data_IF_374453829341
#
_entry.id   IF_374453829341
#
_cell.length_a   1.000
_cell.length_b   1.000
_cell.length_c   1.000
_cell.angle_alpha   90.00
_cell.angle_beta   90.00
_cell.angle_gamma   90.00
#
_symmetry.space_group_name_H-M   'P 1'
#
loop_
_entity.id
_entity.type
_entity.pdbx_description
1 polymer ?
#
# COMPACT_ATOMS: atom_id res chain seq x y z
N UNK A 1 19.35 17.12 24.94
CA UNK A 1 18.34 16.35 25.85
C UNK A 1 19.06 15.54 27.04
N UNK A 2 20.18 15.21 27.36
CA UNK A 2 20.28 14.15 28.24
C UNK A 2 19.89 14.31 29.42
N UNK A 3 20.35 15.83 30.33
CA UNK A 3 20.31 16.18 31.71
C UNK A 3 18.46 15.90 32.55
N UNK A 4 17.43 16.06 31.06
CA UNK A 4 15.84 16.16 31.96
C UNK A 4 15.60 14.44 31.99
N UNK A 5 15.06 14.80 33.57
CA UNK A 5 14.22 13.42 33.73
C UNK A 5 12.84 13.43 32.54
N UNK A 6 13.16 11.76 32.59
CA UNK A 6 12.12 11.23 31.69
C UNK A 6 10.82 11.10 32.18
N UNK A 7 10.18 11.85 33.13
CA UNK A 7 8.86 12.39 33.22
C UNK A 7 8.15 13.37 32.93
N UNK A 8 9.43 14.37 32.23
CA UNK A 8 8.92 15.33 31.57
C UNK A 8 9.19 15.14 30.46
N UNK A 9 8.91 14.20 29.63
CA UNK A 9 9.34 13.47 27.98
C UNK A 9 7.77 13.23 28.07
N UNK A 10 7.60 14.29 26.74
CA UNK A 10 6.54 13.82 25.99
C UNK A 10 6.31 11.76 25.32
N UNK A 11 5.32 11.33 24.81
CA UNK A 11 5.53 10.25 23.94
C UNK A 11 5.72 9.55 23.16
N UNK A 12 6.76 10.65 22.39
CA UNK A 12 7.50 10.19 21.35
C UNK A 12 9.29 10.32 22.58
N UNK A 13 9.17 10.84 22.91
CA UNK A 13 10.65 11.15 23.79
C UNK A 13 10.79 10.14 24.41
N UNK A 14 9.82 9.72 25.27
CA UNK A 14 9.56 7.89 26.45
C UNK A 14 10.14 6.72 25.09
N UNK A 15 9.44 7.18 23.74
CA UNK A 15 9.69 5.90 23.06
C UNK A 15 11.05 5.84 22.75
N UNK A 16 11.74 7.06 21.88
CA UNK A 16 13.02 7.14 22.00
C UNK A 16 13.80 6.42 22.59
N UNK A 17 13.52 6.77 23.84
CA UNK A 17 14.48 6.49 25.11
C UNK A 17 14.31 5.21 25.19
N UNK A 18 13.07 4.62 25.14
CA UNK A 18 13.26 3.12 25.21
C UNK A 18 13.34 2.10 24.18
N UNK A 19 13.47 2.85 23.12
CA UNK A 19 14.37 2.03 21.90
C UNK A 19 15.85 2.20 22.14
N UNK A 20 16.05 3.56 22.40
CA UNK A 20 17.58 3.82 22.84
C UNK A 20 18.41 3.20 24.01
N UNK A 21 17.39 2.48 24.94
CA UNK A 21 18.04 1.66 26.22
C UNK A 21 18.00 0.05 25.58
N UNK A 22 16.69 -0.34 24.53
CA UNK A 22 16.96 -1.36 24.54
C UNK A 22 18.06 -1.81 23.22
N UNK A 23 18.87 -0.91 22.53
CA UNK A 23 20.53 -0.83 21.63
C UNK A 23 21.47 -1.18 22.69
N UNK A 24 21.52 -0.27 23.98
CA UNK A 24 22.92 -0.13 24.56
C UNK A 24 23.72 -1.49 24.48
N UNK A 25 23.06 -2.62 24.49
CA UNK A 25 23.58 -3.85 24.64
C UNK A 25 23.87 -4.24 23.37
N UNK A 26 24.63 -3.35 22.13
CA UNK A 26 24.53 -3.45 20.57
C UNK A 26 23.77 -4.88 20.38
N UNK A 27 22.12 -5.14 20.60
CA UNK A 27 22.11 -6.29 19.58
C UNK A 27 21.82 -6.53 18.40
N UNK A 28 21.69 -7.72 18.13
CA UNK A 28 21.69 -8.06 16.69
C UNK A 28 20.43 -8.25 16.23
N UNK A 29 19.43 -8.36 17.30
CA UNK A 29 18.02 -8.78 17.10
C UNK A 29 17.31 -7.73 17.76
N UNK A 30 16.21 -6.61 17.51
CA UNK A 30 15.58 -6.19 18.20
C UNK A 30 14.15 -6.06 17.87
N UNK A 31 13.47 -6.30 18.95
CA UNK A 31 11.90 -6.57 18.74
C UNK A 31 11.24 -5.38 18.99
N UNK A 32 10.26 -4.96 17.78
CA UNK A 32 9.62 -3.70 18.38
C UNK A 32 8.17 -3.17 18.29
N UNK A 33 7.92 -3.14 19.34
CA UNK A 33 5.85 -3.01 19.48
C UNK A 33 5.59 -1.94 19.28
N UNK A 34 4.52 -2.01 18.13
CA UNK A 34 4.01 -0.89 17.97
C UNK A 34 4.46 0.53 17.55
N UNK A 35 6.08 0.70 16.99
CA UNK A 35 6.99 1.30 17.58
C UNK A 35 6.79 3.29 17.45
N UNK A 36 5.40 3.47 16.67
CA UNK A 36 5.09 4.98 16.10
C UNK A 36 3.78 5.10 16.45
N UNK A 37 3.35 4.11 17.27
CA UNK A 37 2.15 4.03 17.86
C UNK A 37 1.54 5.77 19.44
N UNK A 38 0.90 6.06 19.13
CA UNK A 38 0.51 7.52 19.38
C UNK A 38 1.44 8.44 19.37
N UNK A 39 2.39 8.76 18.06
CA UNK A 39 3.32 9.73 17.79
C UNK A 39 2.75 10.61 16.53
N UNK A 40 2.88 11.47 16.72
CA UNK A 40 2.69 12.75 15.54
C UNK A 40 3.50 12.56 14.32
N UNK A 41 3.15 13.03 13.12
CA UNK A 41 3.52 12.42 11.62
C UNK A 41 5.26 13.19 12.04
N UNK A 42 5.53 14.01 12.30
CA UNK A 42 7.18 14.20 12.61
C UNK A 42 8.24 13.22 13.29
N UNK A 43 7.60 13.12 14.42
CA UNK A 43 8.26 12.40 15.44
C UNK A 43 8.01 10.68 14.93
N UNK A 44 6.87 10.27 14.30
CA UNK A 44 6.57 8.98 13.47
C UNK A 44 7.55 8.48 12.07
N UNK A 45 7.94 9.75 11.45
CA UNK A 45 8.83 9.71 10.21
C UNK A 45 10.27 9.60 10.69
N UNK A 46 10.52 10.30 12.02
CA UNK A 46 11.87 10.22 12.83
C UNK A 46 12.71 8.72 13.71
N UNK A 47 11.74 7.83 13.83
CA UNK A 47 11.48 7.31 13.94
C UNK A 47 11.51 5.89 13.56
N UNK A 48 11.31 6.10 11.93
CA UNK A 48 11.21 4.88 11.23
C UNK A 48 12.63 5.68 10.23
N UNK A 49 13.46 6.56 9.87
CA UNK A 49 14.80 6.92 10.09
C UNK A 49 15.50 6.11 10.52
N UNK A 50 15.68 6.12 12.09
CA UNK A 50 16.13 5.21 13.08
C UNK A 50 15.90 4.02 12.56
N UNK A 51 14.92 3.09 12.46
CA UNK A 51 14.72 2.05 12.13
C UNK A 51 15.83 1.45 11.02
N UNK A 52 15.34 2.87 9.94
CA UNK A 52 16.24 2.23 8.66
C UNK A 52 18.04 2.27 9.01
N UNK A 53 18.59 2.96 9.34
CA UNK A 53 19.89 3.43 10.41
C UNK A 53 20.42 1.75 10.69
N UNK A 54 19.60 1.18 11.62
CA UNK A 54 19.82 0.00 12.67
C UNK A 54 19.53 -0.97 11.78
N UNK A 55 18.80 -1.04 10.62
CA UNK A 55 19.12 -1.78 9.74
C UNK A 55 20.19 -1.91 8.52
N UNK A 56 20.54 -0.58 8.43
CA UNK A 56 21.51 -0.28 7.52
C UNK A 56 22.88 -0.97 8.40
N UNK A 57 23.02 -0.74 9.68
CA UNK A 57 23.91 -0.93 10.62
C UNK A 57 24.34 -2.97 10.74
N UNK A 58 23.17 -3.28 10.52
CA UNK A 58 22.91 -5.17 10.35
C UNK A 58 22.17 -5.83 11.19
N UNK A 59 21.53 -4.66 12.32
CA UNK A 59 20.66 -5.07 13.16
C UNK A 59 19.05 -5.59 12.86
N UNK A 60 19.02 -6.60 13.08
CA UNK A 60 17.31 -7.18 12.28
C UNK A 60 16.80 -6.97 13.17
N UNK A 61 15.66 -6.56 12.44
CA UNK A 61 14.18 -5.75 13.31
C UNK A 61 13.16 -6.36 12.88
N UNK A 62 12.32 -7.04 14.16
CA UNK A 62 10.69 -7.86 14.17
C UNK A 62 10.02 -6.53 14.49
N UNK A 63 9.08 -6.34 14.02
CA UNK A 63 7.92 -5.06 14.57
C UNK A 63 6.41 -6.03 14.28
N UNK A 64 5.94 -5.54 15.44
CA UNK A 64 4.53 -5.54 15.30
C UNK A 64 4.05 -3.60 15.12
N UNK A 65 3.15 -3.45 13.90
CA UNK A 65 2.48 -2.82 13.52
C UNK A 65 0.49 -2.80 13.09
N UNK A 66 -0.11 -1.55 13.16
CA UNK A 66 -1.23 -1.57 12.51
C UNK A 66 -1.71 -0.59 11.63
N UNK A 67 -0.29 0.19 11.32
CA UNK A 67 -0.21 1.04 10.52
C UNK A 67 0.29 0.07 9.07
N UNK A 68 -0.57 -0.08 8.22
CA UNK A 68 0.38 -0.91 6.67
C UNK A 68 1.02 0.01 6.14
N UNK A 69 0.82 1.45 6.27
CA UNK A 69 1.96 2.48 5.43
C UNK A 69 3.56 2.41 6.02
N UNK A 70 3.58 1.90 7.40
CA UNK A 70 4.75 1.52 8.14
C UNK A 70 5.16 0.73 7.29
N UNK A 71 4.44 -0.68 7.89
CA UNK A 71 4.85 -2.02 6.83
C UNK A 71 5.55 -1.84 5.98
N UNK A 72 4.63 -1.17 4.72
CA UNK A 72 5.06 -0.99 3.27
C UNK A 72 6.51 -0.31 3.45
N UNK A 73 6.80 0.73 4.16
CA UNK A 73 8.13 1.09 4.13
C UNK A 73 9.02 0.98 4.78
N UNK A 74 8.81 0.17 5.68
CA UNK A 74 10.18 -0.39 6.63
C UNK A 74 10.07 -2.09 6.74
N UNK A 75 9.21 -2.94 6.02
CA UNK A 75 9.10 -4.05 6.05
C UNK A 75 10.03 -4.78 4.79
N UNK A 76 11.29 -5.85 5.11
CA UNK A 76 11.89 -6.29 3.53
C UNK A 76 10.36 -7.08 3.82
N UNK A 77 9.95 -8.06 4.53
CA UNK A 77 9.12 -9.19 4.88
C UNK A 77 8.11 -8.91 5.76
N UNK A 78 6.78 -8.99 5.18
CA UNK A 78 5.41 -8.74 6.49
C UNK A 78 4.73 -10.36 6.39
N UNK A 79 3.78 -10.45 7.64
CA UNK A 79 2.88 -11.48 8.02
C UNK A 79 1.86 -10.57 8.30
N UNK A 80 0.34 -10.55 7.54
CA UNK A 80 -0.69 -10.14 8.16
C UNK A 80 -1.28 -11.51 8.97
N UNK A 81 -1.75 -10.78 10.29
CA UNK A 81 -2.30 -11.94 11.13
C UNK A 81 -3.97 -11.31 11.32
N UNK A 82 -4.54 -11.93 11.28
CA UNK A 82 -5.80 -12.43 11.80
C UNK A 82 -6.60 -13.30 12.67
N UNK A 83 -7.51 -13.08 13.41
CA UNK A 83 -8.14 -14.37 14.46
C UNK A 83 -6.37 -15.40 14.91
N UNK A 84 -5.72 -14.29 15.13
CA UNK A 84 -4.32 -15.48 15.99
C UNK A 84 -3.59 -16.39 14.84
N UNK A 85 -4.15 -15.76 13.24
CA UNK A 85 -3.38 -16.92 12.15
C UNK A 85 -2.68 -15.83 11.66
N UNK A 86 -1.63 -16.92 10.74
CA UNK A 86 -0.74 -15.87 10.00
C UNK A 86 -1.98 -16.44 8.29
N UNK A 87 -2.20 -15.35 7.98
CA UNK A 87 -3.37 -15.01 6.50
C UNK A 87 -2.31 -14.76 5.34
N UNK A 88 -1.50 -14.60 5.23
CA UNK A 88 -0.20 -14.35 4.20
C UNK A 88 0.66 -13.89 4.85
N UNK A 89 2.06 -14.36 4.51
CA UNK A 89 3.14 -13.47 4.14
C UNK A 89 3.90 -13.52 3.28
N UNK A 90 4.66 -12.68 2.98
CA UNK A 90 5.45 -11.93 1.61
C UNK A 90 6.59 -10.94 2.03
N UNK A 91 7.11 -10.23 0.82
CA UNK A 91 7.29 -9.28 1.06
C UNK A 91 6.38 -7.79 0.47
N UNK A 92 6.54 -6.85 0.81
CA UNK A 92 5.26 -5.76 0.37
C UNK A 92 5.12 -6.02 -1.20
N UNK A 93 6.04 -5.79 -1.86
CA UNK A 93 5.92 -5.74 -3.41
C UNK A 93 5.21 -7.73 -3.62
N UNK A 94 5.64 -8.03 -3.43
CA UNK A 94 5.37 -9.69 -3.86
C UNK A 94 3.92 -9.71 -3.44
N UNK A 95 3.02 -9.39 -2.58
CA UNK A 95 2.16 -9.40 -1.83
C UNK A 95 1.30 -8.18 -2.62
N UNK A 96 1.18 -7.10 -2.43
CA UNK A 96 0.73 -6.36 -3.80
C UNK A 96 0.65 -6.81 -5.09
N UNK A 97 1.50 -7.46 -5.77
CA UNK A 97 1.65 -8.20 -7.05
C UNK A 97 0.42 -9.20 -7.15
N UNK A 98 0.81 -10.42 -5.99
CA UNK A 98 -0.26 -11.40 -6.10
C UNK A 98 -1.87 -11.12 -6.07
N UNK A 99 -2.14 -9.32 -6.01
CA UNK A 99 -3.71 -9.30 -5.70
C UNK A 99 -4.30 -8.84 -7.76
N UNK A 100 -2.92 -9.38 -8.29
CA UNK A 100 -3.45 -8.93 -9.95
C UNK A 100 -2.24 -7.72 -10.63
N UNK A 101 -1.31 -6.95 -9.43
CA UNK A 101 -0.66 -6.00 -10.30
C UNK A 101 -1.11 -4.57 -10.67
N UNK A 102 -0.77 -3.59 -10.90
CA UNK A 102 -0.89 -2.80 -11.67
C UNK A 102 -2.42 -2.87 -12.32
N UNK A 103 -3.33 -1.72 -12.16
CA UNK A 103 -4.41 -1.48 -13.23
C UNK A 103 -4.57 -0.30 -13.70
N UNK A 104 -5.66 0.00 -14.65
CA UNK A 104 -6.30 0.77 -15.44
C UNK A 104 -7.46 0.96 -15.13
N UNK A 105 -8.34 1.81 -15.36
CA UNK A 105 -9.93 1.52 -15.10
C UNK A 105 -10.17 2.30 -16.22
N UNK A 106 -11.11 2.11 -16.75
CA UNK A 106 -11.10 3.50 -18.29
C UNK A 106 -12.75 3.29 -17.95
N UNK A 107 -13.50 4.27 -17.89
CA UNK A 107 -14.44 4.57 -18.05
C UNK A 107 -15.19 5.24 -20.14
N UNK A 108 -16.11 4.52 -20.51
CA UNK A 108 -16.44 5.13 -21.89
C UNK A 108 -17.77 6.08 -21.92
N UNK A 109 -18.12 6.90 -22.78
CA UNK A 109 -19.31 7.27 -22.96
C UNK A 109 -20.50 6.24 -23.53
N UNK A 110 -21.55 6.49 -22.61
CA UNK A 110 -22.71 5.54 -22.92
C UNK A 110 -23.04 5.25 -23.92
N UNK A 111 -23.02 6.07 -25.02
CA UNK A 111 -23.71 6.14 -26.06
C UNK A 111 -22.32 5.30 -27.28
N UNK A 112 -21.29 4.89 -26.44
CA UNK A 112 -20.18 4.16 -27.46
C UNK A 112 -20.00 2.00 -26.97
N UNK A 113 -21.55 2.23 -25.95
CA UNK A 113 -21.11 0.88 -25.59
C UNK A 113 -20.70 -0.37 -26.12
N UNK A 114 -21.72 0.32 -27.70
CA UNK A 114 -21.31 -0.98 -28.75
C UNK A 114 -19.77 -1.10 -29.31
N UNK A 115 -18.85 -0.60 -28.61
CA UNK A 115 -17.60 -0.44 -29.23
C UNK A 115 -16.82 -0.97 -27.99
N UNK A 116 -17.11 -1.61 -26.92
CA UNK A 116 -16.26 -1.90 -26.14
C UNK A 116 -15.58 -3.59 -26.39
N UNK A 117 -16.10 -4.23 -27.05
CA UNK A 117 -15.74 -5.49 -27.48
C UNK A 117 -14.74 -5.41 -28.57
N UNK A 118 -14.84 -4.53 -29.55
CA UNK A 118 -13.73 -4.20 -30.14
C UNK A 118 -12.23 -3.36 -29.00
N UNK A 119 -12.58 -2.43 -28.44
CA UNK A 119 -11.75 -2.20 -27.19
C UNK A 119 -10.89 -2.43 -26.71
N UNK A 120 -12.18 -3.93 -26.10
CA UNK A 120 -11.07 -5.08 -25.54
C UNK A 120 -10.22 -5.43 -26.19
N UNK A 121 -10.78 -5.96 -27.04
CA UNK A 121 -9.72 -6.78 -28.39
C UNK A 121 -8.51 -6.38 -28.61
N UNK A 122 -8.76 -4.84 -28.66
CA UNK A 122 -7.22 -3.86 -29.20
C UNK A 122 -6.70 -3.58 -28.11
N UNK A 123 -6.99 -3.39 -27.03
CA UNK A 123 -6.28 -2.98 -25.41
C UNK A 123 -5.48 -4.54 -25.46
N UNK A 124 -6.60 -5.54 -25.28
CA UNK A 124 -5.71 -7.52 -25.04
C UNK A 124 -5.18 -7.84 -25.86
N UNK A 125 -4.49 -6.71 -27.08
CA UNK A 125 -3.09 -7.04 -28.37
C UNK A 125 -2.17 -6.66 -27.89
N UNK A 126 -1.85 -5.95 -26.63
CA UNK A 126 -0.57 -4.81 -26.44
C UNK A 126 -0.23 -5.79 -25.37
N UNK A 127 1.61 -5.25 -25.40
CA UNK A 127 2.59 -5.75 -25.02
C UNK A 127 2.46 -6.56 -23.51
N UNK A 128 2.11 -5.07 -23.09
CA UNK A 128 2.04 -4.72 -20.98
C UNK A 128 0.46 -4.83 -21.05
N UNK A 129 -0.29 -5.49 -21.22
CA UNK A 129 -1.40 -5.94 -20.80
C UNK A 129 -1.50 -7.15 -20.52
N UNK A 130 -2.07 -7.56 -19.33
CA UNK A 130 -2.13 -9.26 -18.93
C UNK A 130 -3.24 -9.60 -18.87
N UNK A 131 -4.84 -8.80 -18.61
CA UNK A 131 -6.25 -9.26 -18.64
C UNK A 131 -6.61 -7.70 -19.05
N UNK A 132 -8.14 -8.28 -19.52
CA UNK A 132 -8.89 -6.79 -19.71
C UNK A 132 -10.41 -7.28 -19.63
N UNK A 133 -10.99 -6.76 -18.46
CA UNK A 133 -12.40 -7.02 -18.40
C UNK A 133 -13.38 -6.42 -18.53
N UNK A 134 -14.64 -6.12 -18.75
CA UNK A 134 -15.42 -5.54 -19.44
C UNK A 134 -16.27 -4.81 -17.98
N UNK A 135 -16.29 -4.13 -17.30
CA UNK A 135 -17.79 -3.77 -16.24
C UNK A 135 -18.62 -2.74 -16.90
N UNK A 136 -19.09 -2.26 -16.47
CA UNK A 136 -20.73 -1.73 -16.87
C UNK A 136 -20.19 -0.11 -16.90
N UNK A 137 -19.03 0.61 -16.54
CA UNK A 137 -18.89 1.61 -16.76
C UNK A 137 -17.57 1.86 -18.29
N UNK A 138 -17.08 0.70 -18.22
CA UNK A 138 -16.13 0.41 -19.71
C UNK A 138 -14.96 -0.59 -19.35
N UNK A 139 -13.70 -0.47 -18.56
CA UNK A 139 -12.74 -1.95 -18.93
C UNK A 139 -12.23 -1.29 -17.76
N UNK A 140 -11.78 -2.61 -17.00
CA UNK A 140 -10.62 -3.01 -15.62
C UNK A 140 -9.68 -3.06 -17.08
N UNK A 141 -8.17 -2.84 -16.95
CA UNK A 141 -7.17 -3.46 -17.83
C UNK A 141 -6.17 -3.67 -16.61
N UNK A 142 -5.53 -5.02 -16.33
CA UNK A 142 -4.77 -5.40 -15.41
C UNK A 142 -3.22 -4.98 -16.52
N UNK A 143 -2.10 -4.54 -16.08
CA UNK A 143 -0.97 -3.86 -16.75
C UNK A 143 0.02 -3.99 -15.88
N UNK A 144 0.93 -4.59 -16.69
CA UNK A 144 2.56 -4.65 -16.04
C UNK A 144 3.31 -3.36 -15.30
N UNK A 145 2.59 -1.75 -16.00
CA UNK A 145 3.05 -0.81 -15.88
C UNK A 145 2.15 0.13 -16.38
N UNK A 146 1.15 1.29 -15.91
CA UNK A 146 0.27 1.86 -16.18
C UNK A 146 1.06 3.06 -17.14
N UNK A 147 2.01 3.96 -16.25
CA UNK A 147 2.72 4.48 -17.23
C UNK A 147 3.05 4.61 -18.53
N UNK A 148 3.17 3.16 -18.80
CA UNK A 148 3.98 2.78 -20.39
C UNK A 148 2.30 2.23 -21.33
N UNK A 149 1.77 1.69 -20.26
CA UNK A 149 0.13 1.04 -20.86
C UNK A 149 -0.66 1.94 -21.02
N UNK A 150 -0.76 3.41 -20.87
CA UNK A 150 -1.43 4.57 -20.74
C UNK A 150 -1.78 4.90 -22.10
N UNK A 151 -0.43 5.21 -22.99
CA UNK A 151 -0.32 5.87 -23.90
C UNK A 151 -0.96 5.09 -25.07
N UNK A 152 -0.46 3.62 -24.62
CA UNK A 152 -0.82 3.03 -26.04
C UNK A 152 -2.72 2.61 -25.99
N UNK A 153 -2.71 2.75 -24.86
CA UNK A 153 -4.64 2.38 -24.50
C UNK A 153 -5.31 3.57 -25.20
N UNK A 154 -4.89 4.78 -25.07
CA UNK A 154 -5.40 6.15 -25.46
C UNK A 154 -5.23 6.21 -26.95
N UNK A 155 -4.43 6.08 -27.43
CA UNK A 155 -3.88 5.04 -29.00
C UNK A 155 -4.96 4.21 -29.52
N UNK A 156 -5.42 2.96 -28.69
CA UNK A 156 -6.00 2.03 -29.55
C UNK A 156 -7.53 2.81 -29.53
N UNK A 157 -8.18 3.21 -28.40
CA UNK A 157 -9.14 4.15 -28.14
C UNK A 157 -9.56 4.96 -29.28
N UNK A 158 -8.51 6.11 -29.75
CA UNK A 158 -8.60 6.79 -30.51
C UNK A 158 -8.70 6.35 -31.81
N UNK A 159 -7.79 5.04 -32.18
CA UNK A 159 -8.05 4.29 -33.26
C UNK A 159 -9.11 3.90 -33.82
N UNK A 160 -10.45 3.00 -32.70
CA UNK A 160 -11.51 2.52 -33.05
C UNK A 160 -12.80 3.74 -32.80
N UNK A 161 -12.17 5.16 -32.08
CA UNK A 161 -13.11 6.39 -32.36
C UNK A 161 -14.06 6.12 -31.12
N UNK A 162 -13.36 6.25 -30.20
CA UNK A 162 -13.94 5.52 -28.84
C UNK A 162 -14.16 6.36 -27.78
N UNK A 163 -14.94 7.40 -27.47
CA UNK A 163 -14.66 8.20 -26.75
C UNK A 163 -14.55 8.03 -25.08
N UNK A 164 -13.30 8.14 -24.92
CA UNK A 164 -12.72 7.97 -23.04
C UNK A 164 -13.95 9.12 -22.09
N UNK A 165 -14.42 8.92 -21.32
CA UNK A 165 -14.69 9.75 -20.30
C UNK A 165 -13.99 10.13 -19.37
N UNK A 166 -12.90 8.84 -18.48
CA UNK A 166 -12.11 8.90 -17.44
C UNK A 166 -11.41 7.75 -17.71
N UNK A 167 -9.90 7.98 -17.09
CA UNK A 167 -9.53 6.81 -16.92
C UNK A 167 -8.81 7.02 -15.42
N UNK A 168 -8.56 6.17 -14.70
CA UNK A 168 -8.34 5.51 -13.62
C UNK A 168 -7.47 4.63 -13.10
N UNK A 169 -6.48 4.81 -12.28
CA UNK A 169 -4.97 4.11 -12.10
C UNK A 169 -5.37 3.60 -10.81
N UNK A 170 -5.23 2.25 -10.70
CA UNK A 170 -5.09 1.64 -9.47
C UNK A 170 -3.77 0.66 -9.19
N UNK A 171 -2.97 1.45 -8.31
CA UNK A 171 -1.81 0.26 -7.73
C UNK A 171 -2.44 -0.64 -6.05
N UNK A 172 -2.49 -2.13 -6.21
CA UNK A 172 -2.56 -2.05 -5.18
C UNK A 172 -2.07 -1.67 -3.98
N UNK A 173 -2.47 -1.63 -3.32
CA UNK A 173 -1.83 -1.52 -1.49
C UNK A 173 -1.96 -2.51 -0.64
N UNK A 174 -1.14 -2.52 0.60
CA UNK A 174 -1.45 -3.42 1.48
C UNK A 174 -2.70 -3.48 2.48
N UNK A 175 -3.28 -2.34 2.41
CA UNK A 175 -4.96 -2.39 2.52
C UNK A 175 -5.77 -3.08 1.45
N UNK A 176 -5.40 -3.12 0.44
CA UNK A 176 -6.53 -3.94 -0.63
C UNK A 176 -5.55 -5.76 -0.26
N UNK A 177 -4.49 -6.11 0.63
CA UNK A 177 -3.98 -7.09 0.90
C UNK A 177 -4.49 -7.49 1.56
N UNK A 178 -4.80 -6.52 2.81
CA UNK A 178 -5.29 -7.02 4.11
C UNK A 178 -6.74 -7.30 4.08
N UNK A 179 -7.23 -6.37 3.15
CA UNK A 179 -9.23 -7.12 2.96
C UNK A 179 -9.25 -8.11 2.90
N UNK A 180 -8.45 -8.44 1.27
CA UNK A 180 -8.40 -9.64 0.78
C UNK A 180 -8.32 -11.03 1.05
N UNK A 181 -7.44 -10.60 2.28
CA UNK A 181 -7.51 -11.97 3.30
C UNK A 181 -7.52 -12.05 4.47
N UNK A 182 -8.44 -10.97 5.09
CA UNK A 182 -8.87 -11.03 6.44
C UNK A 182 -10.63 -10.76 5.77
N UNK A 183 -10.74 -10.33 4.81
CA UNK A 183 -12.46 -10.24 4.56
C UNK A 183 -13.41 -8.70 5.46
N UNK A 184 -12.31 -8.00 5.65
CA UNK A 184 -12.77 -6.56 6.26
C UNK A 184 -11.62 -5.34 6.42
N UNK A 185 -11.72 -4.41 6.14
CA UNK A 185 -10.83 -3.62 6.59
C UNK A 185 -10.26 -3.61 7.98
N UNK A 186 -9.03 -2.76 8.06
CA UNK A 186 -8.59 -2.50 9.32
C UNK A 186 -9.08 -1.59 9.94
N UNK A 187 -9.58 -2.13 11.35
CA UNK A 187 -10.32 -0.40 12.09
C UNK A 187 -9.15 0.49 12.73
N UNK A 188 -9.50 1.38 11.73
CA UNK A 188 -8.52 3.18 12.25
C UNK A 188 -7.81 3.51 11.68
N UNK A 189 -8.48 4.55 11.13
CA UNK A 189 -7.90 5.40 10.35
C UNK A 189 -8.13 6.88 9.54
N UNK A 190 -9.30 7.40 9.53
CA UNK A 190 -10.45 8.32 8.92
C UNK A 190 -10.90 8.96 10.37
N UNK A 191 -11.69 9.79 10.89
CA UNK A 191 -12.18 9.98 12.02
C UNK A 191 -13.81 10.33 10.70
N UNK A 192 -14.37 9.20 10.46
CA UNK A 192 -16.07 9.63 9.43
C UNK A 192 -16.65 10.27 10.57
N UNK A 193 -16.55 11.81 10.26
CA UNK A 193 -17.77 12.54 10.74
C UNK A 193 -18.90 12.91 9.56
N UNK A 194 -19.78 12.71 9.98
CA UNK A 194 -21.40 12.74 9.61
C UNK A 194 -21.43 11.94 7.66
N UNK A 195 -22.61 11.89 7.85
CA UNK A 195 -24.41 12.10 8.04
C UNK A 195 -25.17 10.68 7.86
N UNK A 196 -25.74 10.40 8.69
CA UNK A 196 -27.41 10.67 8.87
C UNK A 196 -28.41 9.14 8.42
N UNK A 197 -28.84 8.88 9.31
CA UNK A 197 -30.14 8.90 9.14
C UNK A 197 -30.73 8.59 10.68
#
# INVERSE_FOLDING_TARGET
HADRVAKTYSGGMKRKLDIACGLLPNPKIVFLDEPTLGLDVQSRLRIWDYIRQLRENGITIVMTTNYLEEADQLCDRLAIIDGGTIRVIGSPLELKTGLGGDSLSVTIKEHEADKLPRLREGIMALPLVRDVRINPAGLDILVESPEKSLPAVIEVAQRLDCGLDGIEYHRPRLDDVFVTHTGHGLRGGTPDAVEEE
#
